data_IF_236491178066
#
_entry.id   IF_236491178066
#
_cell.length_a   1.000
_cell.length_b   1.000
_cell.length_c   1.000
_cell.angle_alpha   90.00
_cell.angle_beta   90.00
_cell.angle_gamma   90.00
#
_symmetry.space_group_name_H-M   'P 1'
#
loop_
_entity.id
_entity.type
_entity.pdbx_description
1 polymer ?
#
# COMPACT_ATOMS: atom_id res chain seq x y z
N UNK A 1 14.15 -5.75 -5.26
CA UNK A 1 14.48 -4.58 -4.53
C UNK A 1 14.80 -5.50 -2.71
N UNK A 2 15.03 -4.61 -1.98
CA UNK A 2 15.24 -4.94 -0.91
C UNK A 2 15.54 -4.20 0.33
N UNK A 3 14.34 -4.31 1.28
CA UNK A 3 14.63 -3.25 2.98
C UNK A 3 14.42 -4.02 3.99
N UNK A 4 15.45 -4.18 4.24
CA UNK A 4 15.92 -4.97 5.79
C UNK A 4 16.00 -3.83 7.19
N UNK A 5 15.46 -3.14 7.10
CA UNK A 5 15.63 -2.38 8.18
C UNK A 5 14.78 -0.86 7.55
N UNK A 6 14.25 0.05 8.84
CA UNK A 6 13.48 1.17 8.60
C UNK A 6 14.39 2.42 8.60
N UNK A 7 16.00 2.24 8.97
CA UNK A 7 16.82 3.27 9.44
C UNK A 7 18.62 3.17 8.18
N UNK A 8 18.15 1.90 7.53
CA UNK A 8 19.27 1.71 6.70
C UNK A 8 19.30 3.08 5.44
N UNK A 9 20.25 3.24 5.27
CA UNK A 9 20.60 3.86 3.60
C UNK A 9 19.78 3.48 2.76
N UNK A 10 18.02 4.26 2.46
CA UNK A 10 17.55 4.19 1.02
C UNK A 10 18.28 4.33 -0.38
N UNK A 11 17.63 3.49 -0.53
CA UNK A 11 18.25 3.38 -2.36
C UNK A 11 17.13 3.55 -3.36
N UNK A 12 15.99 2.57 -2.70
CA UNK A 12 14.69 3.47 -4.02
C UNK A 12 13.59 3.20 -3.39
N UNK A 13 12.83 4.61 -3.84
CA UNK A 13 11.02 4.40 -3.25
C UNK A 13 10.00 5.38 -4.07
N UNK A 14 9.20 3.94 -3.94
CA UNK A 14 7.72 4.26 -4.45
C UNK A 14 7.24 5.54 -3.81
N UNK A 15 6.61 6.75 -4.51
CA UNK A 15 5.80 7.64 -4.69
C UNK A 15 4.86 8.08 -5.14
N UNK A 16 3.43 8.81 -4.98
CA UNK A 16 2.64 8.92 -5.78
C UNK A 16 2.45 11.05 -5.78
N UNK A 17 2.55 11.28 -6.92
CA UNK A 17 2.44 12.79 -6.68
C UNK A 17 0.86 12.78 -6.38
N UNK A 18 0.11 14.17 -5.64
CA UNK A 18 -1.34 14.46 -5.70
C UNK A 18 -1.57 14.42 -6.99
N UNK A 19 -2.74 13.96 -7.58
CA UNK A 19 -3.35 14.15 -8.44
C UNK A 19 -4.89 14.79 -8.47
N UNK A 20 -5.54 14.71 -10.02
CA UNK A 20 -6.17 15.89 -10.25
C UNK A 20 -7.51 15.31 -9.09
N UNK A 21 -7.53 14.04 -8.84
CA UNK A 21 -8.92 13.59 -8.34
C UNK A 21 -9.40 13.72 -6.96
N UNK A 22 -7.79 13.95 -6.81
CA UNK A 22 -7.73 14.85 -4.82
C UNK A 22 -8.29 16.07 -4.65
N UNK A 23 -8.52 17.07 -5.72
CA UNK A 23 -8.94 18.41 -6.20
C UNK A 23 -10.62 18.08 -6.31
N UNK A 24 -10.80 16.85 -6.88
CA UNK A 24 -12.83 16.82 -7.27
C UNK A 24 -13.41 16.44 -6.24
N UNK A 25 -12.73 16.21 -4.79
CA UNK A 25 -13.87 15.38 -4.06
C UNK A 25 -14.63 16.34 -3.01
N UNK A 26 -15.99 16.38 -2.72
CA UNK A 26 -16.45 16.99 -2.18
C UNK A 26 -16.34 17.06 -0.77
N UNK A 27 -16.40 17.29 0.63
CA UNK A 27 -16.32 16.84 1.87
C UNK A 27 -16.80 15.64 2.01
N UNK A 28 -17.96 15.42 1.72
CA UNK A 28 -18.87 14.29 2.54
C UNK A 28 -17.84 13.31 1.46
N UNK A 29 -17.66 13.42 0.33
CA UNK A 29 -17.49 11.91 -0.08
C UNK A 29 -15.71 11.94 0.54
N UNK A 30 -14.82 12.95 0.86
CA UNK A 30 -13.56 12.64 1.12
C UNK A 30 -13.89 11.80 2.74
N UNK A 31 -14.79 12.30 3.25
CA UNK A 31 -15.06 11.18 4.68
C UNK A 31 -15.03 9.71 3.88
N UNK A 32 -16.24 9.53 2.83
CA UNK A 32 -16.93 8.37 2.45
C UNK A 32 -15.12 7.17 1.91
N UNK A 33 -14.32 8.39 1.35
CA UNK A 33 -13.24 7.74 0.76
C UNK A 33 -12.11 7.81 1.81
N UNK A 34 -12.17 7.80 3.18
CA UNK A 34 -11.32 8.43 4.65
C UNK A 34 -10.26 8.96 3.94
N UNK A 35 -10.36 9.90 3.27
CA UNK A 35 -9.41 11.40 3.10
C UNK A 35 -9.82 12.25 4.19
N UNK A 36 -8.98 12.80 5.30
CA UNK A 36 -9.65 13.95 5.75
C UNK A 36 -10.01 15.25 5.95
N UNK A 37 -9.24 15.92 4.65
CA UNK A 37 -9.92 17.47 3.80
C UNK A 37 -9.82 17.71 2.70
N UNK A 38 -10.28 18.48 2.44
CA UNK A 38 -10.06 19.31 1.38
C UNK A 38 -8.86 20.15 1.24
N UNK A 39 -7.83 20.08 0.14
CA UNK A 39 -6.94 20.38 -0.03
C UNK A 39 -6.70 21.33 -1.43
N UNK A 40 -5.86 22.09 -1.04
CA UNK A 40 -5.75 22.65 -2.01
C UNK A 40 -4.15 22.54 -3.04
N UNK A 41 -4.89 21.47 -3.99
CA UNK A 41 -3.79 21.00 -4.78
C UNK A 41 -2.82 21.79 -5.22
N UNK A 42 -2.94 22.36 -5.79
CA UNK A 42 -1.16 23.08 -6.04
C UNK A 42 -0.70 23.27 -4.96
N UNK A 43 -0.95 23.90 -4.16
CA UNK A 43 0.50 23.86 -2.72
C UNK A 43 0.52 22.30 -2.49
N UNK A 44 -0.24 21.49 -2.78
CA UNK A 44 -0.02 19.92 -1.98
C UNK A 44 0.98 19.42 -3.15
N UNK A 45 0.73 19.88 -4.23
CA UNK A 45 2.08 19.33 -5.59
C UNK A 45 3.48 19.72 -5.28
N UNK A 46 3.59 21.36 -4.91
CA UNK A 46 4.42 22.06 -4.41
C UNK A 46 5.34 21.28 -3.29
N UNK A 47 4.66 20.86 -2.58
CA UNK A 47 5.07 20.18 -1.42
C UNK A 47 5.37 18.85 -1.32
N UNK A 48 4.76 18.24 -2.53
CA UNK A 48 5.36 16.74 -2.75
C UNK A 48 6.31 16.92 -3.65
N UNK A 49 6.83 18.35 -4.58
CA UNK A 49 7.86 18.10 -5.72
C UNK A 49 9.23 18.25 -4.48
N UNK A 50 9.01 19.52 -3.52
CA UNK A 50 9.98 19.71 -2.54
C UNK A 50 10.36 18.63 -2.03
N UNK A 51 9.41 17.60 -1.41
CA UNK A 51 10.08 16.12 -0.93
C UNK A 51 10.69 15.35 -2.14
N UNK A 52 9.73 15.02 -3.13
CA UNK A 52 10.32 14.57 -4.14
C UNK A 52 11.73 14.82 -4.70
N UNK A 53 12.16 16.06 -4.79
CA UNK A 53 13.41 16.52 -5.11
C UNK A 53 14.42 16.35 -3.72
N UNK A 54 14.54 16.68 -2.60
CA UNK A 54 15.04 16.01 -1.62
C UNK A 54 15.44 14.56 -1.19
N UNK A 55 15.13 13.71 -1.87
CA UNK A 55 15.12 12.11 -2.33
C UNK A 55 15.83 12.19 -3.60
N UNK A 56 15.46 12.81 -4.20
CA UNK A 56 16.46 12.64 -5.62
C UNK A 56 17.70 13.04 -5.44
N UNK A 57 17.90 13.91 -4.73
CA UNK A 57 18.80 14.58 -4.26
C UNK A 57 19.89 13.82 -3.13
N UNK A 58 19.98 12.74 -2.78
CA UNK A 58 20.15 11.82 -1.69
C UNK A 58 20.43 10.37 -2.80
N UNK A 59 19.36 9.70 -3.66
CA UNK A 59 19.38 8.84 -4.05
C UNK A 59 19.77 8.41 -5.59
N UNK A 60 19.50 9.39 -5.83
CA UNK A 60 18.98 9.63 -8.10
C UNK A 60 17.46 9.76 -7.97
N UNK A 61 17.73 10.65 -9.43
CA UNK A 61 16.08 10.61 -10.10
C UNK A 61 15.89 9.62 -10.47
N UNK A 62 15.98 8.04 -11.01
CA UNK A 62 15.91 7.24 -11.40
C UNK A 62 15.34 6.13 -10.48
N UNK A 63 15.63 6.48 -8.70
CA UNK A 63 15.86 5.89 -7.85
C UNK A 63 14.05 6.13 -6.96
N UNK A 64 13.72 7.39 -7.50
CA UNK A 64 12.27 7.58 -7.07
C UNK A 64 11.35 7.48 -8.10
N UNK A 65 10.97 6.12 -7.78
CA UNK A 65 9.62 5.48 -8.95
C UNK A 65 8.46 6.51 -8.47
N UNK A 66 7.74 6.78 -9.43
CA UNK A 66 6.49 7.11 -9.22
C UNK A 66 5.09 6.48 -9.95
N UNK A 67 4.21 5.95 -9.03
CA UNK A 67 3.36 5.00 -8.86
C UNK A 67 2.19 4.90 -10.04
N UNK A 68 2.13 6.38 -10.60
CA UNK A 68 1.35 6.27 -11.74
C UNK A 68 2.05 5.73 -12.89
N UNK A 69 3.54 6.16 -13.17
CA UNK A 69 4.46 5.54 -13.73
C UNK A 69 4.42 4.23 -14.03
N UNK A 70 4.61 3.54 -13.12
CA UNK A 70 4.46 1.75 -12.70
C UNK A 70 3.28 1.87 -13.63
N UNK A 71 2.09 2.31 -12.94
CA UNK A 71 0.99 1.99 -13.70
C UNK A 71 0.64 1.95 -15.46
N UNK A 72 1.12 3.24 -15.46
CA UNK A 72 1.21 3.23 -17.18
C UNK A 72 2.26 1.98 -17.65
N UNK A 73 3.65 1.80 -17.10
CA UNK A 73 4.49 0.81 -17.68
C UNK A 73 3.94 -0.84 -17.65
N UNK A 74 2.80 -0.53 -16.27
CA UNK A 74 2.37 -2.13 -16.26
C UNK A 74 1.43 -2.29 -17.66
N UNK A 75 0.22 -1.09 -17.90
CA UNK A 75 -0.41 -1.19 -19.19
C UNK A 75 0.04 -1.29 -20.08
N UNK A 76 0.95 -1.04 -20.60
CA UNK A 76 1.97 -1.05 -22.22
C UNK A 76 2.40 -2.32 -21.85
N UNK A 77 2.96 -2.93 -21.02
CA UNK A 77 3.77 -4.11 -20.94
C UNK A 77 3.09 -5.10 -21.97
N UNK A 78 1.57 -5.61 -22.15
CA UNK A 78 1.07 -6.69 -22.95
C UNK A 78 -0.30 -6.65 -22.89
N UNK A 79 -0.80 -6.04 -24.16
CA UNK A 79 -2.25 -5.99 -24.69
C UNK A 79 -2.73 -6.63 -23.99
N UNK A 80 -3.00 -7.92 -23.25
CA UNK A 80 -3.88 -8.60 -22.59
C UNK A 80 -3.99 -8.21 -20.92
N UNK A 81 -2.89 -7.59 -20.88
CA UNK A 81 -2.62 -6.81 -19.21
C UNK A 81 -3.61 -5.57 -19.72
N UNK A 82 -3.80 -4.99 -20.34
CA UNK A 82 -4.11 -3.59 -20.30
C UNK A 82 -5.70 -3.36 -20.78
N UNK A 83 -6.08 -4.77 -21.52
CA UNK A 83 -7.38 -5.04 -21.57
C UNK A 83 -8.06 -6.01 -20.00
N UNK A 84 -7.11 -6.41 -19.31
CA UNK A 84 -7.57 -7.22 -18.36
C UNK A 84 -8.05 -6.14 -17.38
N UNK A 85 -7.11 -5.18 -17.06
CA UNK A 85 -7.39 -4.10 -15.76
C UNK A 85 -8.66 -3.25 -16.41
N UNK A 86 -8.51 -2.88 -18.08
CA UNK A 86 -10.02 -2.11 -18.18
C UNK A 86 -11.22 -3.30 -17.79
N UNK A 87 -11.30 -4.34 -18.04
CA UNK A 87 -12.00 -5.66 -17.35
C UNK A 87 -12.80 -5.33 -16.15
N UNK A 88 -11.79 -5.79 -15.47
CA UNK A 88 -11.68 -5.71 -13.66
C UNK A 88 -12.28 -4.26 -13.36
N UNK A 89 -11.84 -3.31 -13.84
CA UNK A 89 -12.65 -1.95 -13.23
C UNK A 89 -13.66 -1.80 -13.91
N UNK A 90 -13.96 -1.87 -15.24
CA UNK A 90 -15.08 -1.66 -15.45
C UNK A 90 -16.69 -2.56 -14.80
N UNK A 91 -16.06 -3.86 -14.54
CA UNK A 91 -17.13 -4.59 -13.84
C UNK A 91 -17.18 -4.28 -12.82
N UNK A 92 -15.75 -3.92 -12.50
CA UNK A 92 -16.08 -3.38 -10.16
C UNK A 92 -16.67 -2.11 -10.24
N UNK A 93 -16.71 -1.17 -11.27
CA UNK A 93 -17.35 0.26 -11.53
C UNK A 93 -18.79 -0.12 -11.63
N UNK A 94 -19.47 -1.12 -12.62
CA UNK A 94 -20.55 -1.35 -12.65
C UNK A 94 -20.80 -0.62 -14.25
N UNK A 95 -19.62 0.02 -15.07
CA UNK A 95 -19.54 0.93 -16.24
C UNK A 95 -20.42 0.46 -17.30
N UNK A 96 -20.79 0.96 -18.35
CA UNK A 96 -21.66 0.25 -19.02
C UNK A 96 -20.31 -0.31 -20.48
N UNK A 97 -20.37 -1.33 -20.80
CA UNK A 97 -19.45 -2.04 -21.64
C UNK A 97 -19.43 -1.32 -22.78
N UNK A 98 -19.71 -0.04 -23.64
CA UNK A 98 -19.50 0.53 -24.60
C UNK A 98 -18.31 1.25 -24.39
N UNK A 99 -18.20 1.69 -22.70
CA UNK A 99 -16.60 2.48 -22.27
C UNK A 99 -15.61 1.79 -22.52
N UNK A 100 -15.67 0.12 -22.92
CA UNK A 100 -14.66 -0.79 -22.92
C UNK A 100 -13.69 -0.01 -24.19
N UNK A 101 -13.85 -0.35 -25.23
CA UNK A 101 -13.60 0.67 -26.31
C UNK A 101 -13.27 1.84 -26.34
N UNK A 102 -13.53 2.45 -25.50
CA UNK A 102 -13.22 3.95 -25.51
C UNK A 102 -11.63 3.78 -24.49
N UNK A 103 -11.77 3.43 -23.21
CA UNK A 103 -10.44 3.20 -22.64
C UNK A 103 -9.62 2.58 -23.41
N UNK A 104 -9.71 1.73 -24.06
CA UNK A 104 -9.01 0.59 -24.64
C UNK A 104 -8.33 1.60 -25.78
N UNK A 105 -8.74 2.42 -26.43
CA UNK A 105 -8.52 3.52 -27.16
C UNK A 105 -7.13 4.84 -26.58
N UNK A 106 -7.33 5.34 -25.37
CA UNK A 106 -6.22 5.98 -24.84
C UNK A 106 -5.40 5.52 -24.84
N UNK A 107 -4.49 6.87 -25.21
CA UNK A 107 -3.09 5.97 -24.53
C UNK A 107 -2.72 5.76 -23.09
N UNK A 108 -1.78 4.78 -23.22
CA UNK A 108 -1.19 3.89 -21.37
C UNK A 108 -1.30 4.79 -20.37
N UNK A 109 -0.30 6.05 -20.62
CA UNK A 109 -0.50 7.54 -19.31
C UNK A 109 -1.77 7.84 -19.36
N UNK A 110 -2.89 7.80 -20.56
CA UNK A 110 -3.92 8.43 -19.81
C UNK A 110 -4.43 7.56 -19.64
N UNK A 111 -4.88 6.33 -19.51
CA UNK A 111 -5.54 5.38 -19.25
C UNK A 111 -4.94 4.98 -17.17
N UNK A 112 -3.79 5.23 -17.39
CA UNK A 112 -2.98 5.39 -15.99
C UNK A 112 -3.82 6.42 -15.17
N UNK A 113 -3.92 7.58 -15.33
CA UNK A 113 -4.48 9.07 -15.12
C UNK A 113 -6.35 8.84 -14.32
N UNK A 114 -6.83 8.36 -15.97
CA UNK A 114 -7.98 7.86 -15.45
C UNK A 114 -8.62 6.91 -14.52
N UNK A 115 -7.87 5.34 -14.29
CA UNK A 115 -7.81 4.62 -13.50
C UNK A 115 -7.66 4.97 -12.57
N UNK A 116 -7.38 6.27 -12.14
CA UNK A 116 -6.62 6.41 -10.73
C UNK A 116 -7.55 7.61 -10.39
N UNK A 117 -7.94 8.66 -11.00
CA UNK A 117 -8.65 9.59 -10.98
C UNK A 117 -10.57 9.75 -11.53
N UNK A 118 -10.68 8.77 -12.14
CA UNK A 118 -12.09 8.30 -12.54
C UNK A 118 -12.53 9.22 -13.48
N UNK A 119 -12.04 9.91 -13.76
CA UNK A 119 -12.06 11.45 -14.69
C UNK A 119 -11.17 10.98 -16.07
N UNK A 120 -11.99 11.29 -17.65
CA UNK A 120 -12.29 11.98 -18.69
C UNK A 120 -12.23 13.55 -18.68
N UNK A 121 -10.98 14.33 -18.84
CA UNK A 121 -11.33 15.90 -19.03
C UNK A 121 -11.66 16.36 -20.59
N UNK A 122 -11.44 15.24 -21.46
CA UNK A 122 -11.60 16.06 -23.09
C UNK A 122 -13.36 15.49 -23.28
N UNK A 123 -14.23 15.36 -22.40
CA UNK A 123 -15.53 15.37 -22.26
C UNK A 123 -15.98 15.45 -21.17
N UNK A 124 -15.25 16.20 -20.13
CA UNK A 124 -15.75 16.21 -19.04
C UNK A 124 -16.83 15.37 -17.98
N UNK A 125 -16.30 13.89 -18.43
CA UNK A 125 -16.92 12.92 -18.25
C UNK A 125 -15.98 12.28 -16.72
N UNK A 126 -17.09 12.33 -15.71
CA UNK A 126 -16.95 11.46 -14.45
C UNK A 126 -17.44 9.63 -14.68
N UNK A 127 -16.41 8.63 -14.41
CA UNK A 127 -16.50 7.63 -14.49
C UNK A 127 -16.90 6.93 -13.42
N UNK A 128 -16.21 7.32 -12.23
CA UNK A 128 -16.04 6.83 -10.80
C UNK A 128 -15.28 7.34 -9.70
N UNK A 129 -15.42 7.20 -8.67
CA UNK A 129 -15.03 7.99 -7.33
C UNK A 129 -13.03 7.47 -8.44
N UNK A 130 -12.55 8.87 -7.89
CA UNK A 130 -10.79 8.46 -7.61
C UNK A 130 -10.39 7.95 -6.13
N UNK A 131 -9.05 7.45 -6.50
CA UNK A 131 -8.58 7.24 -4.97
C UNK A 131 -7.59 7.85 -4.30
N UNK A 132 -8.04 8.96 -3.76
CA UNK A 132 -6.86 9.76 -2.92
C UNK A 132 -5.94 9.23 -2.29
N UNK A 133 -5.79 8.19 -1.82
CA UNK A 133 -5.08 7.49 -0.76
C UNK A 133 -4.00 6.86 -1.17
N UNK A 134 -3.74 6.77 -2.46
CA UNK A 134 -2.77 6.49 -3.73
C UNK A 134 -1.62 7.34 -3.50
N UNK A 135 -1.63 8.45 -2.79
CA UNK A 135 -0.45 9.18 -2.67
C UNK A 135 0.25 8.35 -1.20
N UNK A 136 -0.90 7.88 -0.42
CA UNK A 136 0.12 7.04 1.20
C UNK A 136 0.58 5.72 -0.06
N UNK A 137 1.41 5.82 -0.44
CA UNK A 137 1.90 3.97 -1.14
C UNK A 137 2.74 3.48 0.05
N UNK A 138 2.95 3.73 1.51
CA UNK A 138 3.09 3.21 2.78
C UNK A 138 2.12 1.79 2.48
N UNK A 139 0.25 2.47 2.58
CA UNK A 139 0.06 1.62 2.74
C UNK A 139 -0.62 0.37 1.98
N UNK A 140 0.22 0.58 0.48
CA UNK A 140 -0.70 -0.87 -0.53
C UNK A 140 0.59 -1.85 -1.05
N UNK A 141 1.58 -1.30 -0.54
CA UNK A 141 2.80 -2.58 -0.70
C UNK A 141 3.68 -2.63 0.13
N UNK A 142 4.51 -3.56 1.01
CA UNK A 142 5.77 -3.41 1.86
C UNK A 142 6.34 -4.30 1.09
N UNK A 143 7.84 -3.87 1.49
CA UNK A 143 8.90 -4.74 0.84
C UNK A 143 9.69 -5.48 2.47
N UNK A 144 9.51 -6.74 2.70
CA UNK A 144 10.28 -7.42 3.83
C UNK A 144 11.63 -8.42 3.48
N UNK A 145 12.73 -8.00 3.95
CA UNK A 145 13.53 -8.08 3.50
C UNK A 145 13.79 -8.67 1.56
N UNK A 146 14.17 -9.19 1.22
CA UNK A 146 13.68 -9.50 -0.14
C UNK A 146 12.43 -9.97 -1.29
N UNK A 147 11.73 -9.87 -0.20
CA UNK A 147 9.96 -10.20 -0.36
C UNK A 147 9.14 -8.82 -0.18
N UNK A 148 7.91 -8.84 -1.52
CA UNK A 148 6.98 -8.20 -1.53
C UNK A 148 5.72 -8.70 -0.85
N UNK A 149 5.41 -8.00 -0.02
CA UNK A 149 3.82 -8.00 1.11
C UNK A 149 3.05 -7.18 0.10
N UNK A 150 2.29 -7.84 -0.58
CA UNK A 150 0.93 -6.82 -0.84
C UNK A 150 0.11 -7.27 -0.15
N UNK A 151 -0.75 -5.58 0.16
CA UNK A 151 -1.17 -5.64 1.70
C UNK A 151 -2.97 -6.09 1.12
N UNK A 152 -3.46 -5.93 2.41
CA UNK A 152 -5.02 -6.20 1.97
C UNK A 152 -5.81 -5.56 2.72
N UNK A 153 -6.05 -4.16 2.41
CA UNK A 153 -7.01 -3.23 3.21
C UNK A 153 -8.13 -3.65 4.12
N UNK A 154 -8.31 -3.17 5.13
CA UNK A 154 -9.89 -3.35 5.86
C UNK A 154 -11.25 -2.70 5.49
N UNK A 155 -10.65 -1.73 4.92
CA UNK A 155 -12.21 -0.66 4.02
C UNK A 155 -11.95 -1.16 2.76
N UNK A 156 -13.27 -0.91 2.49
CA UNK A 156 -14.09 -1.25 1.08
C UNK A 156 -13.58 -0.07 0.23
N UNK A 157 -13.08 1.02 0.54
CA UNK A 157 -13.01 2.01 -0.01
C UNK A 157 -11.70 2.10 -0.51
N UNK A 158 -10.70 1.34 0.16
CA UNK A 158 -9.47 1.13 -0.42
C UNK A 158 -8.93 -0.14 -1.47
N UNK A 159 -10.19 -1.11 -1.72
CA UNK A 159 -9.91 -1.69 -2.52
C UNK A 159 -9.58 -1.51 -4.06
N UNK A 160 -10.07 -0.28 -4.75
CA UNK A 160 -9.41 0.21 -5.97
C UNK A 160 -8.00 0.72 -5.90
N UNK A 161 -7.17 1.11 -4.81
CA UNK A 161 -6.22 1.63 -4.85
C UNK A 161 -5.38 -0.28 -4.56
N UNK A 162 -5.49 -0.76 -3.54
CA UNK A 162 -4.60 -2.38 -3.55
C UNK A 162 -5.45 -2.96 -4.93
N UNK A 163 -6.12 -3.27 -5.60
CA UNK A 163 -6.23 -3.71 -6.96
C UNK A 163 -5.58 -2.78 -7.64
N UNK A 164 -5.41 -1.79 -8.81
CA UNK A 164 -3.84 -1.02 -9.37
C UNK A 164 -2.67 -1.20 -8.44
N UNK A 165 -2.19 -1.26 -7.20
CA UNK A 165 -1.05 -1.57 -6.88
C UNK A 165 -0.86 -3.23 -6.95
N UNK A 166 -2.01 -4.32 -6.87
CA UNK A 166 -1.34 -5.21 -7.53
C UNK A 166 -1.09 -5.88 -8.70
N UNK A 167 -2.30 -4.99 -9.71
CA UNK A 167 -1.72 -4.88 -11.15
C UNK A 167 -0.30 -4.52 -11.22
N UNK A 168 0.36 -3.25 -10.71
CA UNK A 168 1.43 -3.35 -10.94
C UNK A 168 2.40 -3.72 -10.67
N UNK A 169 2.38 -4.55 -9.41
CA UNK A 169 3.47 -5.59 -8.94
C UNK A 169 3.38 -6.81 -9.88
N UNK A 170 2.23 -7.11 -10.45
CA UNK A 170 1.87 -8.05 -11.14
C UNK A 170 2.78 -8.13 -12.77
N UNK A 171 2.15 -6.97 -13.31
CA UNK A 171 2.03 -6.88 -14.39
C UNK A 171 3.85 -6.05 -15.14
N UNK A 172 3.96 -5.16 -14.05
CA UNK A 172 4.94 -4.43 -15.02
C UNK A 172 6.56 -5.22 -14.91
N UNK A 173 6.99 -4.83 -15.85
CA UNK A 173 8.27 -5.39 -16.19
C UNK A 173 9.31 -5.09 -14.40
N UNK A 174 9.63 -4.19 -14.08
CA UNK A 174 10.37 -4.59 -12.98
C UNK A 174 10.46 -5.08 -12.02
N UNK A 175 9.00 -5.80 -11.90
CA UNK A 175 8.76 -6.70 -10.97
C UNK A 175 8.65 -8.07 -11.03
N UNK A 176 8.66 -8.33 -12.53
CA UNK A 176 8.55 -9.84 -13.09
C UNK A 176 9.49 -10.81 -12.19
N UNK A 177 10.71 -10.01 -11.88
CA UNK A 177 11.99 -11.16 -11.14
C UNK A 177 11.10 -11.14 -9.87
N UNK A 178 10.66 -10.45 -9.45
CA UNK A 178 9.72 -11.00 -7.80
C UNK A 178 8.69 -12.34 -8.34
N UNK A 179 8.10 -12.06 -8.84
CA UNK A 179 7.20 -12.91 -9.61
C UNK A 179 7.88 -14.13 -9.95
N UNK A 180 8.75 -14.48 -10.42
CA UNK A 180 9.59 -15.33 -11.46
C UNK A 180 9.96 -16.47 -9.67
N UNK A 181 10.92 -15.41 -8.81
CA UNK A 181 11.22 -15.56 -7.64
C UNK A 181 10.60 -15.99 -6.83
N UNK A 182 9.16 -16.27 -6.82
CA UNK A 182 8.37 -16.86 -5.86
C UNK A 182 8.22 -15.65 -4.60
N UNK A 183 8.45 -14.34 -4.43
CA UNK A 183 9.10 -13.61 -3.47
C UNK A 183 8.11 -12.86 -3.38
N UNK A 184 6.95 -12.63 -4.07
CA UNK A 184 5.77 -11.60 -4.07
C UNK A 184 4.58 -12.56 -3.13
N UNK A 185 4.62 -12.05 -1.80
CA UNK A 185 2.78 -12.61 -1.00
C UNK A 185 2.01 -11.71 -1.02
N UNK A 186 1.23 -12.24 -1.89
CA UNK A 186 -0.38 -11.67 -2.31
C UNK A 186 -1.27 -11.55 -1.06
N UNK A 187 -1.43 -10.85 -0.15
CA UNK A 187 -2.72 -11.38 0.92
C UNK A 187 -3.93 -11.46 0.23
N UNK A 188 -4.12 -10.93 -0.84
CA UNK A 188 -5.11 -10.85 -1.53
C UNK A 188 -5.73 -12.45 -1.91
N UNK A 189 -4.74 -13.25 -2.12
CA UNK A 189 -4.79 -14.49 -2.28
C UNK A 189 -5.58 -15.40 -1.79
N UNK A 190 -7.16 -15.51 -1.80
CA UNK A 190 -8.24 -16.16 -0.77
C UNK A 190 -7.63 -17.13 -0.27
N UNK A 191 -7.48 -18.33 -1.73
CA UNK A 191 -7.04 -19.58 -1.40
C UNK A 191 -5.62 -19.76 -0.22
N UNK A 192 -4.28 -19.22 -0.60
CA UNK A 192 -3.52 -18.93 0.15
C UNK A 192 -3.69 -18.14 1.94
N UNK A 193 -4.80 -16.86 1.91
CA UNK A 193 -4.99 -16.28 2.75
C UNK A 193 -6.15 -16.13 3.07
N UNK A 194 -7.43 -17.51 3.70
CA UNK A 194 -8.31 -17.75 3.77
C UNK A 194 -8.95 -16.87 5.42
N UNK A 195 -10.15 -16.57 5.34
CA UNK A 195 -10.77 -16.04 6.68
C UNK A 195 -10.73 -16.95 7.49
N UNK A 196 -10.81 -17.00 8.57
CA UNK A 196 -10.67 -17.68 9.73
C UNK A 196 -12.07 -18.34 9.78
N UNK A 197 -11.74 -19.89 10.35
CA UNK A 197 -13.08 -20.29 11.13
C UNK A 197 -14.34 -19.42 11.81
N UNK A 198 -13.92 -18.13 12.06
CA UNK A 198 -14.99 -17.67 12.67
C UNK A 198 -15.06 -16.07 11.48
N UNK A 199 -14.72 -16.44 10.74
CA UNK A 199 -15.10 -15.50 9.84
C UNK A 199 -13.89 -14.15 9.83
N UNK A 200 -13.29 -14.11 10.40
CA UNK A 200 -12.00 -13.25 10.16
C UNK A 200 -11.46 -13.45 9.22
N UNK A 201 -11.69 -11.59 8.70
CA UNK A 201 -10.73 -11.78 7.21
C UNK A 201 -9.44 -11.70 7.29
N UNK A 202 -8.39 -11.51 6.72
CA UNK A 202 -6.73 -10.98 6.42
C UNK A 202 -7.09 -10.08 6.11
N UNK A 203 -6.62 -9.10 6.80
CA UNK A 203 -6.27 -7.39 6.72
C UNK A 203 -5.01 -7.45 7.17
N UNK A 204 -4.47 -6.66 6.40
CA UNK A 204 -2.80 -5.77 7.36
C UNK A 204 -2.52 -4.96 6.33
N UNK A 205 -2.05 -3.40 6.57
CA UNK A 205 -1.88 -2.39 6.33
C UNK A 205 -0.50 -2.23 6.07
N UNK A 206 0.30 -0.94 5.25
CA UNK A 206 1.62 -1.41 5.49
C UNK A 206 1.97 -0.32 6.59
N UNK A 207 1.44 0.84 7.03
CA UNK A 207 1.94 1.89 8.36
C UNK A 207 1.91 0.83 9.39
N UNK A 208 1.43 -0.14 9.29
CA UNK A 208 1.17 -1.13 10.45
C UNK A 208 2.75 -2.14 10.27
N UNK A 209 3.55 -2.13 9.58
CA UNK A 209 4.47 -3.04 9.24
C UNK A 209 5.52 -2.18 9.10
N UNK A 210 6.38 -2.76 10.41
CA UNK A 210 7.95 -2.00 10.72
C UNK A 210 8.97 -2.92 10.60
N UNK A 211 10.22 -2.67 9.66
CA UNK A 211 11.16 -4.00 9.48
C UNK A 211 12.33 -3.18 10.81
N UNK A 212 12.44 -3.52 11.61
CA UNK A 212 13.65 -3.38 12.97
C UNK A 212 14.78 -3.88 12.28
N UNK A 213 14.75 -4.83 12.01
CA UNK A 213 16.16 -5.45 11.16
C UNK A 213 15.71 -7.19 10.44
N UNK A 214 17.07 -7.08 9.64
CA UNK A 214 16.44 -8.36 8.79
C UNK A 214 15.94 -10.07 9.51
N UNK A 215 16.08 -10.29 11.04
CA UNK A 215 15.61 -10.90 11.46
C UNK A 215 13.70 -10.59 12.62
N UNK A 216 13.48 -9.38 12.59
CA UNK A 216 12.72 -9.11 13.01
C UNK A 216 11.98 -8.14 12.17
N UNK A 217 10.58 -8.47 12.14
CA UNK A 217 9.14 -7.71 11.80
C UNK A 217 8.33 -7.20 12.54
N UNK A 218 8.36 -6.20 13.12
CA UNK A 218 7.19 -5.63 13.66
C UNK A 218 6.20 -5.37 12.88
N UNK A 219 4.35 -5.77 13.83
CA UNK A 219 3.34 -5.73 12.82
C UNK A 219 2.44 -4.88 14.08
N UNK A 220 1.47 -3.74 14.17
CA UNK A 220 0.82 -3.15 14.70
C UNK A 220 -0.52 -4.04 14.55
N UNK A 221 -0.92 -4.59 15.88
CA UNK A 221 -2.59 -5.31 15.45
C UNK A 221 -3.65 -3.75 15.82
N UNK A 222 -3.90 -3.12 14.91
CA UNK A 222 -4.53 -1.92 14.62
C UNK A 222 -6.30 -1.91 14.46
N UNK A 223 -7.23 -1.30 13.76
CA UNK A 223 -8.44 -0.96 13.64
C UNK A 223 -8.04 -1.66 11.56
N UNK A 224 -6.88 -1.46 11.38
CA UNK A 224 -6.67 -1.68 10.20
C UNK A 224 -5.95 -2.86 9.81
N UNK A 225 -5.55 -3.35 10.74
CA UNK A 225 -4.41 -4.74 10.77
C UNK A 225 -5.43 -6.26 11.54
N UNK A 226 -5.51 -7.40 11.36
CA UNK A 226 -6.45 -8.06 12.08
C UNK A 226 -5.16 -8.94 12.55
N UNK A 227 -5.65 -9.40 14.19
CA UNK A 227 -4.46 -10.52 14.21
C UNK A 227 -4.59 -11.57 13.18
N UNK A 228 -5.61 -11.99 13.12
CA UNK A 228 -5.23 -13.61 11.79
C UNK A 228 -4.97 -12.83 10.54
N UNK A 229 -4.77 -11.44 10.29
CA UNK A 229 -4.05 -11.42 9.04
C UNK A 229 -2.60 -11.19 9.34
N UNK A 230 -1.99 -10.65 10.95
CA UNK A 230 -0.62 -10.57 11.44
C UNK A 230 -0.50 -12.17 11.21
N UNK A 231 -1.21 -13.34 12.05
CA UNK A 231 -0.91 -14.94 12.14
C UNK A 231 -0.42 -15.37 10.56
N UNK A 232 -1.38 -15.01 9.74
CA UNK A 232 -1.55 -15.72 8.30
C UNK A 232 -0.30 -15.07 7.61
N UNK A 233 -0.05 -14.00 7.54
CA UNK A 233 1.56 -13.12 7.39
C UNK A 233 2.75 -13.50 7.53
N UNK A 234 2.71 -13.99 8.92
CA UNK A 234 3.65 -14.86 9.49
C UNK A 234 3.75 -16.08 9.36
N UNK A 235 3.28 -16.72 9.42
CA UNK A 235 3.36 -18.27 8.86
C UNK A 235 3.85 -18.60 7.39
N UNK A 236 3.24 -17.06 6.11
CA UNK A 236 3.99 -17.12 5.03
C UNK A 236 5.77 -16.65 4.98
N UNK A 237 5.73 -15.88 5.83
CA UNK A 237 6.91 -15.49 6.30
C UNK A 237 7.78 -16.40 6.60
N UNK A 238 7.48 -17.00 7.40
CA UNK A 238 8.29 -18.22 8.19
C UNK A 238 8.96 -19.52 7.26
N UNK A 239 7.52 -19.51 6.76
CA UNK A 239 7.77 -21.20 5.67
C UNK A 239 8.60 -20.60 4.70
N UNK A 240 8.84 -19.24 3.84
CA UNK A 240 9.38 -18.60 2.79
C UNK A 240 10.86 -18.11 3.89
N UNK A 241 11.24 -18.59 4.86
CA UNK A 241 12.80 -18.04 5.33
C UNK A 241 12.87 -16.55 5.69
N UNK A 242 11.39 -16.16 5.14
CA UNK A 242 11.91 -13.96 4.67
C UNK A 242 12.72 -13.84 6.19
N UNK A 243 11.82 -13.54 7.29
CA UNK A 243 11.78 -13.74 8.65
C UNK A 243 12.39 -14.15 9.85
N UNK A 244 12.79 -14.69 11.12
CA UNK A 244 13.04 -15.30 12.16
C UNK A 244 12.24 -14.75 13.24
N UNK A 245 11.40 -13.75 13.37
CA UNK A 245 10.61 -13.26 14.42
C UNK A 245 9.57 -12.42 13.89
N UNK A 246 8.16 -12.73 14.13
CA UNK A 246 6.96 -11.56 14.45
C UNK A 246 6.88 -10.81 15.29
N UNK A 247 7.03 -9.41 15.83
CA UNK A 247 6.47 -9.23 16.77
C UNK A 247 5.22 -8.37 16.97
N UNK A 248 4.00 -8.98 17.59
CA UNK A 248 2.31 -8.67 17.20
C UNK A 248 2.72 -7.47 18.46
N UNK A 249 2.54 -6.04 18.27
CA UNK A 249 1.99 -5.12 19.16
C UNK A 249 0.47 -4.88 18.87
N UNK A 250 -0.29 -4.85 20.01
CA UNK A 250 -2.12 -4.29 20.18
C UNK A 250 -1.67 -2.84 20.48
N UNK A 251 -2.43 -2.22 19.57
CA UNK A 251 -2.81 -0.77 19.57
C UNK A 251 -4.10 -0.81 19.85
N UNK A 252 -4.64 0.04 20.71
CA UNK A 252 -5.82 0.30 20.86
C UNK A 252 -6.95 0.78 20.00
N UNK A 253 -7.87 0.23 19.60
CA UNK A 253 -8.75 0.53 18.08
C UNK A 253 -9.28 1.79 18.85
N UNK A 254 -8.78 2.86 17.99
CA UNK A 254 -9.24 4.42 17.85
C UNK A 254 -9.01 4.84 16.51
N UNK A 255 -9.86 5.49 15.93
CA UNK A 255 -9.36 6.35 15.17
C UNK A 255 -8.27 7.55 14.50
N UNK A 256 -8.13 7.85 15.70
CA UNK A 256 -6.89 9.19 16.21
C UNK A 256 -5.94 8.74 15.79
N UNK A 257 -5.16 6.80 16.09
CA UNK A 257 -4.24 6.28 15.14
C UNK A 257 -4.54 5.23 14.59
N UNK A 258 -4.39 5.19 13.64
CA UNK A 258 -4.75 3.79 12.70
C UNK A 258 -3.76 2.66 12.68
N UNK A 259 -2.61 3.33 12.54
CA UNK A 259 -1.69 2.22 11.96
C UNK A 259 -0.26 2.65 13.25
N UNK A 260 0.61 2.02 13.58
CA UNK A 260 1.71 2.15 14.06
C UNK A 260 2.44 3.02 14.01
N UNK A 261 2.74 3.31 12.58
CA UNK A 261 3.87 4.47 12.41
C UNK A 261 3.30 5.98 12.84
N UNK A 262 2.32 6.23 12.67
CA UNK A 262 1.62 7.45 13.21
C UNK A 262 2.18 7.79 15.08
N UNK A 263 2.47 6.67 15.87
CA UNK A 263 2.18 6.72 17.43
C UNK A 263 4.07 6.20 17.19
N UNK A 264 4.35 5.36 16.46
CA UNK A 264 6.32 4.72 17.02
C UNK A 264 6.89 4.44 15.26
N UNK A 265 7.85 5.37 15.97
CA UNK A 265 8.76 5.04 14.44
C UNK A 265 10.51 5.06 14.81
N UNK A 266 10.98 3.91 14.31
CA UNK A 266 12.28 4.14 14.75
C UNK A 266 13.00 4.91 13.44
N UNK A 267 13.69 5.65 14.39
CA UNK A 267 14.75 6.54 13.65
C UNK A 267 16.30 7.19 13.54
N UNK A 268 16.72 5.85 14.21
CA UNK A 268 18.30 5.04 14.61
C UNK A 268 18.29 4.11 15.34
N UNK A 269 19.44 3.57 15.48
CA UNK A 269 19.79 2.34 16.35
C UNK A 269 19.10 2.67 17.61
N UNK A 270 19.20 3.73 18.15
CA UNK A 270 18.98 3.71 19.84
C UNK A 270 17.63 4.93 19.80
N UNK A 271 17.32 5.21 18.78
CA UNK A 271 16.62 6.59 18.66
C UNK A 271 15.14 6.26 18.28
N UNK A 272 13.57 6.27 18.95
CA UNK A 272 12.67 5.98 18.87
C UNK A 272 12.11 7.68 18.56
N UNK A 273 10.86 8.03 17.91
CA UNK A 273 9.50 8.92 18.13
C UNK A 273 8.52 8.26 18.66
N UNK A 274 7.86 8.43 19.13
CA UNK A 274 6.79 8.07 20.22
C UNK A 274 6.27 9.02 20.40
N UNK A 275 3.91 8.79 20.21
CA UNK A 275 3.37 9.18 20.97
C UNK A 275 3.47 8.67 22.40
N UNK A 276 3.55 9.65 23.25
CA UNK A 276 3.82 9.42 24.58
C UNK A 276 2.63 8.79 25.69
N UNK A 277 1.32 9.89 24.92
CA UNK A 277 -0.11 9.21 25.65
C UNK A 277 0.29 7.61 25.50
N UNK A 278 -0.12 6.83 24.55
CA UNK A 278 0.08 5.67 24.36
C UNK A 278 1.25 4.67 24.62
N UNK A 279 2.00 4.85 24.01
CA UNK A 279 3.40 4.41 24.06
C UNK A 279 3.77 4.38 25.25
N UNK A 280 3.91 5.10 26.14
CA UNK A 280 4.43 5.53 27.34
C UNK A 280 3.57 5.09 28.75
N UNK A 281 2.51 6.50 28.73
CA UNK A 281 1.09 6.32 29.57
C UNK A 281 0.73 5.72 29.57
N UNK A 282 0.17 4.54 28.52
CA UNK A 282 -0.86 3.59 28.09
C UNK A 282 -0.97 2.69 28.73
N UNK A 283 -1.95 1.62 29.11
CA UNK A 283 -2.01 0.78 29.94
C UNK A 283 -1.47 -0.60 28.92
N UNK A 284 -0.34 -0.78 29.26
CA UNK A 284 0.65 -1.87 28.70
C UNK A 284 0.39 -2.66 27.48
N UNK A 285 0.70 -1.95 26.40
CA UNK A 285 0.47 -3.05 24.98
C UNK A 285 1.28 -4.48 25.14
N UNK A 286 0.41 -5.25 25.01
CA UNK A 286 0.31 -6.51 24.65
C UNK A 286 1.62 -6.72 23.42
N UNK A 287 2.67 -6.98 23.75
CA UNK A 287 3.79 -7.58 22.76
C UNK A 287 4.11 -8.90 23.00
N UNK A 288 3.57 -9.84 21.78
CA UNK A 288 3.61 -11.02 21.79
C UNK A 288 4.76 -11.15 20.80
N UNK A 289 5.50 -12.24 20.99
CA UNK A 289 7.58 -12.57 20.01
C UNK A 289 6.90 -13.53 19.38
N UNK A 290 6.45 -13.88 18.27
CA UNK A 290 6.47 -15.16 17.60
C UNK A 290 7.77 -15.50 17.09
N UNK A 291 8.02 -16.50 17.20
CA UNK A 291 9.44 -17.28 16.89
C UNK A 291 9.20 -18.44 15.71
N UNK A 292 9.87 -18.34 14.00
CA UNK A 292 10.36 -19.07 13.21
C UNK A 292 10.55 -20.66 13.58
N UNK A 293 11.14 -20.66 14.77
CA UNK A 293 11.24 -22.09 15.36
C UNK A 293 10.35 -22.67 16.64
N UNK A 294 8.91 -21.99 16.11
CA UNK A 294 7.32 -22.08 16.98
C UNK A 294 7.52 -21.79 18.63
N UNK A 295 8.53 -20.94 19.02
CA UNK A 295 8.44 -20.88 20.32
C UNK A 295 7.64 -19.39 20.30
N UNK A 296 7.10 -18.62 21.48
CA UNK A 296 6.41 -17.75 22.06
C UNK A 296 7.35 -16.90 22.80
N UNK A 297 7.01 -15.55 22.99
CA UNK A 297 7.48 -14.58 24.41
C UNK A 297 6.81 -13.41 24.69
#
# INVERSE_FOLDING_TARGET
>A
MQVSSEIGPLKQVIVHRPDEGIARISPKKAEELLFDDIVFLPQMQEEHDVFTDVLRAFIGKENVLEAKELLAGAIAHEPDTKEWVINEVVDYEELPSALKAKLMSLPDERLADVLITGYLPEEDYILFDPIPNFIFTRDIAVTVNDHVVITKPGKAARFRENFLSRFIFWSHPLFAHLKDEGRIINLNHTEEFPPSKRGEVVSVEGGDMMILNKNFLLIGCSERTSAHGIHSLRDALFEKGVVNNVVQINIPKDRSYMHIDTIFTQINTNHIVAFKPIVVDGLSSYVEVFRSNGTTA
#
